data_IF_857864061866
#
_entry.id   IF_857864061866
#
_cell.length_a   1.000
_cell.length_b   1.000
_cell.length_c   1.000
_cell.angle_alpha   90.00
_cell.angle_beta   90.00
_cell.angle_gamma   90.00
#
_symmetry.space_group_name_H-M   'P 1'
#
loop_
_entity.id
_entity.type
_entity.pdbx_description
1 polymer ?
#
# COMPACT_ATOMS: atom_id res chain seq x y z
N UNK A 1 27.10 34.08 11.95
CA UNK A 1 27.91 34.02 12.98
C UNK A 1 27.78 32.58 13.75
N UNK A 2 28.64 32.55 13.81
CA UNK A 2 29.47 31.04 14.60
C UNK A 2 28.63 31.46 15.74
N UNK A 3 28.19 30.27 16.47
CA UNK A 3 27.89 30.07 17.74
C UNK A 3 28.97 29.41 19.12
N UNK A 4 29.30 30.81 19.98
CA UNK A 4 30.26 30.33 20.60
C UNK A 4 30.33 28.78 21.27
N UNK A 5 31.34 28.40 21.99
CA UNK A 5 31.38 26.78 22.78
C UNK A 5 30.75 26.62 23.97
N UNK A 6 29.99 27.70 24.03
CA UNK A 6 28.66 27.59 25.42
C UNK A 6 27.34 27.56 25.32
N UNK A 7 27.13 27.37 23.54
CA UNK A 7 25.37 27.27 22.99
C UNK A 7 25.01 26.36 23.92
N UNK A 8 23.90 26.81 24.45
CA UNK A 8 22.81 25.09 25.10
C UNK A 8 21.98 25.42 23.99
N UNK A 9 21.61 24.65 23.76
CA UNK A 9 19.92 23.86 22.82
C UNK A 9 19.02 23.87 23.88
N UNK A 10 17.74 24.82 23.69
CA UNK A 10 16.81 24.73 25.10
C UNK A 10 15.88 24.57 23.72
N UNK A 11 15.03 23.57 23.86
CA UNK A 11 13.83 22.82 22.86
C UNK A 11 12.14 23.13 24.02
N UNK A 12 11.72 24.43 23.36
CA UNK A 12 10.60 24.32 24.28
C UNK A 12 9.29 23.46 23.45
N UNK A 13 9.13 22.92 24.01
CA UNK A 13 7.90 21.86 23.35
C UNK A 13 6.30 22.44 23.53
N UNK A 14 5.78 23.40 23.05
CA UNK A 14 4.43 23.72 23.07
C UNK A 14 3.35 22.76 22.58
N UNK A 15 2.41 22.28 23.48
CA UNK A 15 1.50 21.78 23.01
C UNK A 15 -0.02 22.75 22.99
N UNK A 16 0.03 22.82 21.44
CA UNK A 16 -1.88 23.53 21.56
C UNK A 16 -2.54 22.40 21.80
N UNK A 17 -3.61 22.40 23.12
CA UNK A 17 -4.86 22.02 22.46
C UNK A 17 -5.87 22.88 21.81
N UNK A 18 -6.13 22.25 21.09
CA UNK A 18 -7.36 22.59 20.21
C UNK A 18 -8.80 22.58 20.87
N UNK A 19 -8.74 23.16 22.05
CA UNK A 19 -10.34 23.42 22.49
C UNK A 19 -10.33 24.34 23.29
N UNK A 20 -11.12 24.85 22.81
CA UNK A 20 -10.80 26.95 23.68
C UNK A 20 -11.59 26.72 24.91
N UNK A 21 -11.27 27.34 25.45
CA UNK A 21 -11.38 28.01 26.71
C UNK A 21 -10.01 29.15 26.99
N UNK A 22 -9.65 30.41 27.03
CA UNK A 22 -8.75 30.66 27.99
C UNK A 22 -8.42 30.65 29.12
N UNK A 23 -6.92 30.48 29.25
CA UNK A 23 -6.90 30.22 30.13
C UNK A 23 -4.96 30.10 30.66
N UNK A 24 -4.25 30.63 29.97
CA UNK A 24 -2.72 30.33 30.08
C UNK A 24 -2.25 30.57 31.67
N UNK A 25 -2.06 29.13 31.92
CA UNK A 25 -1.43 29.09 33.03
C UNK A 25 0.22 28.50 32.87
N UNK A 26 0.58 30.16 33.23
CA UNK A 26 2.20 30.05 33.17
C UNK A 26 2.34 29.64 35.00
N UNK A 27 2.55 28.50 35.15
CA UNK A 27 3.89 28.28 36.53
C UNK A 27 5.47 28.62 36.21
N UNK A 28 5.74 29.04 36.85
CA UNK A 28 7.23 29.28 37.30
C UNK A 28 7.88 28.46 37.86
N UNK A 29 8.62 27.70 36.91
CA UNK A 29 9.59 26.31 37.77
C UNK A 29 10.58 27.61 38.52
N UNK A 30 10.84 27.38 39.65
CA UNK A 30 12.13 27.68 40.65
C UNK A 30 13.32 27.54 40.28
N UNK A 31 14.37 28.07 39.80
CA UNK A 31 15.31 27.73 39.33
C UNK A 31 16.98 27.27 40.42
N UNK A 32 16.11 26.86 41.34
CA UNK A 32 16.80 26.03 42.36
C UNK A 32 16.08 24.68 43.18
N UNK A 33 16.72 23.68 42.31
CA UNK A 33 16.27 22.22 42.05
C UNK A 33 17.56 21.79 42.08
N UNK A 34 18.31 21.69 43.29
CA UNK A 34 19.16 20.66 42.96
C UNK A 34 19.20 19.48 43.75
N UNK A 35 19.10 18.26 42.92
CA UNK A 35 18.98 16.48 43.44
C UNK A 35 19.91 16.28 44.22
N UNK A 36 19.63 15.67 45.65
CA UNK A 36 20.43 15.41 46.61
C UNK A 36 20.61 13.98 46.35
N UNK A 37 21.15 13.81 45.49
CA UNK A 37 22.07 12.37 44.99
C UNK A 37 22.32 11.72 46.27
N UNK A 38 21.75 11.01 47.48
CA UNK A 38 22.62 9.86 48.51
C UNK A 38 23.00 8.96 47.64
N UNK A 39 24.24 8.91 48.05
CA UNK A 39 25.09 8.05 46.69
C UNK A 39 25.54 6.66 48.34
N UNK A 40 24.33 5.61 48.02
CA UNK A 40 24.19 4.52 48.10
C UNK A 40 22.98 3.97 47.39
N UNK A 41 23.75 2.65 46.75
CA UNK A 41 23.08 1.85 45.95
C UNK A 41 22.98 1.62 44.47
N UNK A 42 24.09 1.10 43.95
CA UNK A 42 24.62 1.78 42.12
C UNK A 42 24.59 0.43 42.17
N UNK A 43 23.94 -0.64 42.57
CA UNK A 43 24.25 -2.31 42.05
C UNK A 43 22.93 -2.51 41.63
N UNK A 44 21.60 -2.05 41.41
CA UNK A 44 20.43 -1.94 40.84
C UNK A 44 19.86 -1.59 40.18
N UNK A 45 20.36 -0.93 38.96
CA UNK A 45 19.86 -0.45 37.62
C UNK A 45 19.33 -1.41 37.05
N UNK A 46 17.74 -1.38 36.82
CA UNK A 46 17.23 -2.25 35.94
C UNK A 46 18.15 -2.05 34.32
N UNK A 47 18.78 -2.91 33.52
CA UNK A 47 19.51 -2.66 32.46
C UNK A 47 17.96 -2.29 31.39
N UNK A 48 18.02 -1.29 31.43
CA UNK A 48 16.90 -0.62 30.62
C UNK A 48 17.05 0.31 29.21
N UNK A 49 18.82 0.72 29.61
CA UNK A 49 19.31 1.27 28.51
C UNK A 49 20.50 0.67 27.65
N UNK A 50 20.06 -0.64 26.80
CA UNK A 50 20.96 -0.67 26.13
C UNK A 50 19.79 -1.96 25.21
N UNK A 51 18.50 -1.73 25.02
CA UNK A 51 18.04 -1.86 23.86
C UNK A 51 18.31 -1.22 23.04
N UNK A 52 19.42 -1.33 22.11
CA UNK A 52 19.62 -0.40 20.99
C UNK A 52 18.42 -0.40 20.15
N UNK A 53 17.12 0.93 20.01
CA UNK A 53 16.12 1.28 19.49
C UNK A 53 16.65 1.16 17.67
N UNK A 54 16.65 0.45 17.44
CA UNK A 54 17.13 -0.11 15.43
C UNK A 54 15.57 0.03 15.30
N UNK A 55 14.38 0.53 15.86
CA UNK A 55 13.40 0.63 14.87
C UNK A 55 12.50 1.69 15.34
N UNK A 56 12.59 3.57 15.27
CA UNK A 56 12.10 4.42 15.39
C UNK A 56 10.93 4.68 15.89
N UNK A 57 9.76 3.36 15.38
CA UNK A 57 8.45 3.74 15.65
C UNK A 57 8.64 2.87 16.87
N UNK A 58 9.15 2.06 17.55
CA UNK A 58 8.46 1.52 19.06
C UNK A 58 8.91 2.14 19.86
N UNK A 59 8.50 3.41 19.85
CA UNK A 59 8.11 4.11 21.40
C UNK A 59 7.06 3.69 22.04
N UNK A 60 6.90 2.74 23.25
CA UNK A 60 5.94 2.56 24.00
C UNK A 60 4.85 3.65 24.60
N UNK A 61 3.82 3.97 24.31
CA UNK A 61 2.40 4.93 24.44
C UNK A 61 2.42 5.89 23.35
N UNK A 62 2.59 6.17 22.25
CA UNK A 62 2.13 6.54 21.19
C UNK A 62 1.21 5.78 20.65
N UNK A 63 0.02 6.02 20.67
CA UNK A 63 -1.19 5.26 19.92
C UNK A 63 -1.07 6.22 18.29
N UNK A 64 -0.70 6.84 18.04
CA UNK A 64 -0.63 7.37 16.65
C UNK A 64 0.56 7.45 16.49
N UNK A 65 1.32 6.36 15.53
CA UNK A 65 2.15 6.09 14.73
C UNK A 65 2.10 6.51 13.38
N UNK A 66 2.58 7.69 13.06
CA UNK A 66 2.20 8.19 11.80
C UNK A 66 2.99 7.33 11.06
N UNK A 67 2.51 5.98 10.54
CA UNK A 67 3.07 4.92 8.99
C UNK A 67 2.88 5.44 7.63
N UNK A 68 4.23 5.85 7.16
CA UNK A 68 3.88 6.00 5.81
C UNK A 68 2.98 5.09 5.20
N UNK A 69 2.00 4.92 4.61
CA UNK A 69 0.71 3.95 4.21
C UNK A 69 1.73 3.29 2.59
N UNK A 70 2.48 4.18 2.08
CA UNK A 70 3.13 3.39 0.78
C UNK A 70 2.08 3.86 -0.44
N UNK A 71 1.16 4.50 -0.23
CA UNK A 71 0.10 4.35 -1.32
C UNK A 71 0.46 5.02 -2.62
N UNK A 72 -0.01 4.50 -3.91
CA UNK A 72 0.25 5.36 -5.13
C UNK A 72 -1.02 6.28 -5.08
N UNK A 73 -1.03 7.87 -4.60
CA UNK A 73 -2.28 8.53 -4.52
C UNK A 73 -3.10 8.31 -6.18
N UNK A 74 -2.64 7.97 -7.37
CA UNK A 74 -2.83 7.97 -9.08
C UNK A 74 -3.70 6.96 -8.94
N UNK A 75 -4.08 5.88 -7.79
CA UNK A 75 -4.62 4.62 -8.20
C UNK A 75 -5.91 5.01 -7.04
N UNK A 76 -6.72 5.55 -7.62
CA UNK A 76 -7.83 5.84 -7.09
C UNK A 76 -9.06 4.91 -7.40
N UNK A 77 -10.61 5.02 -7.16
CA UNK A 77 -11.39 4.34 -7.20
C UNK A 77 -12.45 5.29 -8.53
N UNK A 78 -12.16 5.98 -8.53
CA UNK A 78 -12.46 7.30 -9.96
C UNK A 78 -11.66 6.84 -10.97
N UNK A 79 -10.67 6.65 -11.06
CA UNK A 79 -9.94 5.90 -12.50
C UNK A 79 -9.72 4.80 -12.35
N UNK A 80 -10.32 3.93 -11.48
CA UNK A 80 -10.69 2.34 -11.73
C UNK A 80 -11.73 2.19 -12.01
N UNK A 81 -11.99 2.28 -13.59
CA UNK A 81 -13.94 2.16 -14.21
C UNK A 81 -14.28 0.84 -14.10
N UNK A 82 -15.10 0.90 -14.03
CA UNK A 82 -16.44 -0.79 -13.59
C UNK A 82 -16.39 -0.78 -15.54
N UNK A 83 -16.50 -1.99 -15.38
CA UNK A 83 -16.94 -2.93 -16.40
C UNK A 83 -17.52 -4.08 -15.83
N UNK A 84 -17.87 -4.84 -16.37
CA UNK A 84 -18.30 -6.50 -16.43
C UNK A 84 -17.05 -6.87 -15.88
N UNK A 85 -15.96 -7.27 -15.95
CA UNK A 85 -14.76 -7.60 -15.68
C UNK A 85 -13.93 -7.66 -14.82
N UNK A 86 -14.57 -6.60 -13.91
CA UNK A 86 -13.99 -6.23 -12.29
C UNK A 86 -14.91 -5.92 -12.04
N UNK A 87 -16.27 -5.69 -11.78
CA UNK A 87 -17.13 -5.26 -10.97
C UNK A 87 -17.50 -5.79 -9.29
N UNK A 88 -17.42 -7.33 -9.32
CA UNK A 88 -17.32 -7.92 -8.27
C UNK A 88 -16.29 -7.55 -7.19
N UNK A 89 -14.98 -7.94 -8.38
CA UNK A 89 -13.78 -6.70 -7.13
C UNK A 89 -13.67 -5.82 -6.90
N UNK A 90 -14.29 -4.82 -7.48
CA UNK A 90 -14.60 -3.35 -7.13
C UNK A 90 -15.61 -2.83 -6.49
N UNK A 91 -17.03 -3.23 -6.40
CA UNK A 91 -17.92 -3.72 -5.47
C UNK A 91 -17.10 -4.13 -3.96
N UNK A 92 -16.65 -5.32 -3.75
CA UNK A 92 -16.04 -5.67 -2.92
C UNK A 92 -15.01 -4.75 -1.91
N UNK A 93 -14.55 -4.13 -2.87
CA UNK A 93 -13.56 -3.07 -2.25
C UNK A 93 -13.25 -1.97 -1.59
N UNK A 94 -14.65 -1.72 -2.69
CA UNK A 94 -15.32 -0.12 -2.10
C UNK A 94 -16.11 -0.94 -0.64
N UNK A 95 -16.96 -1.68 -0.35
CA UNK A 95 -17.57 -1.93 0.92
C UNK A 95 -16.56 -2.34 1.87
N UNK A 96 -15.21 -3.03 1.73
CA UNK A 96 -14.29 -2.69 2.17
C UNK A 96 -13.88 -1.72 2.92
N UNK A 97 -13.24 -0.82 1.77
CA UNK A 97 -13.04 0.46 2.28
C UNK A 97 -14.13 1.54 2.96
N UNK A 98 -15.21 1.21 3.15
CA UNK A 98 -16.29 1.41 3.94
C UNK A 98 -16.36 1.40 5.49
N UNK A 99 -15.92 -0.24 5.87
CA UNK A 99 -16.27 -0.32 6.77
C UNK A 99 -15.05 -2.08 6.92
N UNK A 100 -13.77 -1.24 7.18
CA UNK A 100 -12.58 -2.59 7.16
C UNK A 100 -12.55 -3.47 8.29
N UNK A 101 -12.68 -4.44 8.02
CA UNK A 101 -12.52 -5.07 9.20
C UNK A 101 -14.43 -5.80 9.51
N UNK A 102 -15.03 -5.00 9.17
CA UNK A 102 -16.30 -5.07 9.50
C UNK A 102 -17.14 -6.01 8.29
N UNK A 103 -16.61 -6.07 7.38
CA UNK A 103 -17.23 -6.67 6.15
C UNK A 103 -16.74 -8.45 6.47
N UNK A 104 -17.68 -9.53 5.87
CA UNK A 104 -17.37 -10.73 5.66
C UNK A 104 -16.63 -10.95 4.64
N UNK A 105 -16.04 -10.27 3.79
CA UNK A 105 -14.43 -9.75 2.97
C UNK A 105 -12.80 -9.60 3.38
N UNK A 106 -13.16 -10.82 4.27
CA UNK A 106 -11.72 -10.81 5.03
C UNK A 106 -11.28 -12.08 5.12
N UNK A 107 -10.40 -12.34 4.77
CA UNK A 107 -8.98 -11.24 4.03
C UNK A 107 -10.21 -11.06 2.21
N UNK A 108 -9.83 -9.71 1.81
CA UNK A 108 -9.79 -9.65 0.60
C UNK A 108 -8.93 -10.02 -0.38
N UNK A 109 -9.36 -10.92 -1.07
CA UNK A 109 -8.18 -11.32 -2.21
C UNK A 109 -8.27 -11.34 -3.58
N UNK A 110 -7.57 -10.14 -4.44
CA UNK A 110 -8.42 -9.88 -5.63
C UNK A 110 -7.12 -10.78 -6.84
N UNK A 111 -7.43 -11.40 -7.17
CA UNK A 111 -6.63 -12.29 -8.43
C UNK A 111 -6.87 -12.00 -9.68
N UNK A 112 -5.88 -12.51 -10.46
CA UNK A 112 -6.69 -12.26 -12.07
C UNK A 112 -5.22 -12.50 -13.32
N UNK A 113 -4.43 -11.88 -14.18
CA UNK A 113 -3.58 -12.18 -14.95
C UNK A 113 -3.04 -10.81 -14.52
N UNK A 114 -1.63 -10.78 -15.49
CA UNK A 114 -0.72 -9.83 -15.06
C UNK A 114 -1.58 -8.08 -16.05
N UNK A 115 -1.45 -7.19 -15.24
CA UNK A 115 -1.82 -5.88 -15.70
C UNK A 115 -3.21 -5.78 -16.05
N UNK A 116 -3.58 -6.28 -14.91
CA UNK A 116 -5.48 -5.89 -14.70
C UNK A 116 -6.20 -4.86 -14.02
N UNK A 117 -5.28 -4.60 -13.47
CA UNK A 117 -5.38 -3.67 -12.09
C UNK A 117 -5.16 -3.94 -11.19
N UNK A 118 -4.65 -5.07 -10.48
CA UNK A 118 -4.91 -5.38 -9.52
C UNK A 118 -3.97 -4.55 -7.81
N UNK A 119 -3.36 -4.18 -8.34
CA UNK A 119 -2.68 -3.26 -7.52
C UNK A 119 -3.14 -1.87 -7.94
N UNK A 120 -3.71 -1.57 -8.98
CA UNK A 120 -4.97 -0.13 -8.53
C UNK A 120 -5.63 -0.31 -7.83
N UNK A 121 -6.64 -1.42 -7.54
CA UNK A 121 -7.94 -1.61 -7.16
C UNK A 121 -7.15 -1.75 -5.64
N UNK A 122 -6.11 -2.40 -5.25
CA UNK A 122 -5.35 -2.22 -3.88
C UNK A 122 -5.13 -1.13 -3.32
N UNK A 123 -4.62 -0.53 -3.78
CA UNK A 123 -4.00 0.97 -3.86
C UNK A 123 -5.92 2.21 -3.20
N UNK A 124 -6.53 2.05 -4.48
CA UNK A 124 -7.85 2.72 -4.15
C UNK A 124 -8.69 2.08 -3.05
N UNK A 125 -8.44 0.86 -2.63
CA UNK A 125 -9.12 0.35 -1.65
C UNK A 125 -8.19 1.30 -0.27
N UNK A 126 -7.15 1.64 -0.14
CA UNK A 126 -5.93 2.10 0.88
C UNK A 126 -6.43 3.23 0.50
N UNK A 127 -6.69 4.20 -0.01
CA UNK A 127 -6.80 5.45 -0.16
C UNK A 127 -7.97 5.93 0.17
N UNK A 128 -9.36 4.80 0.15
CA UNK A 128 -10.70 5.50 0.74
C UNK A 128 -10.75 5.32 2.31
N UNK A 129 -10.03 4.61 2.36
CA UNK A 129 -9.60 3.73 4.04
C UNK A 129 -9.72 4.84 4.50
N UNK A 130 -8.35 5.71 4.24
CA UNK A 130 -7.59 6.54 4.44
C UNK A 130 -8.15 7.76 4.84
N UNK A 131 -9.16 8.03 3.80
CA UNK A 131 -9.59 9.16 3.53
C UNK A 131 -11.03 9.26 4.73
N UNK A 132 -11.68 8.20 5.17
CA UNK A 132 -12.61 8.15 5.55
C UNK A 132 -12.54 7.62 6.92
N UNK A 133 -11.48 7.25 6.94
CA UNK A 133 -10.88 6.54 8.75
C UNK A 133 -9.54 7.26 9.13
N UNK A 134 -9.32 8.50 8.92
CA UNK A 134 -7.63 9.16 9.02
C UNK A 134 -7.02 8.67 10.53
N UNK A 135 -7.45 8.06 10.89
CA UNK A 135 -6.97 7.63 12.43
C UNK A 135 -6.53 6.21 11.93
N UNK A 136 -7.09 5.30 11.04
CA UNK A 136 -6.36 4.08 10.83
C UNK A 136 -5.26 4.01 10.21
N UNK A 137 -4.45 3.10 10.75
CA UNK A 137 -3.39 2.83 10.08
C UNK A 137 -2.85 1.30 8.77
N UNK A 138 -3.37 2.38 7.47
CA UNK A 138 -3.14 1.47 6.65
C UNK A 138 -1.99 1.51 5.96
N UNK A 139 -1.02 0.03 5.14
CA UNK A 139 -0.22 -0.11 4.94
C UNK A 139 -0.07 -0.45 3.99
N UNK A 140 0.21 -0.71 2.77
CA UNK A 140 0.42 -1.03 1.27
C UNK A 140 1.99 -1.82 1.42
N UNK A 141 2.17 -2.52 1.08
CA UNK A 141 3.60 -3.59 0.13
C UNK A 141 3.22 -4.48 -0.58
N UNK A 142 4.47 -4.80 -1.25
CA UNK A 142 4.71 -5.98 -2.07
C UNK A 142 4.97 -6.89 -1.19
N UNK A 143 4.60 -8.23 -1.54
CA UNK A 143 5.15 -9.22 -0.99
C UNK A 143 6.62 -9.60 -1.25
N UNK A 144 7.28 -9.07 -2.05
CA UNK A 144 8.61 -8.69 -1.78
C UNK A 144 9.23 -8.13 -0.80
N UNK A 145 9.25 -6.32 -0.99
CA UNK A 145 9.66 -6.07 0.23
C UNK A 145 9.25 -6.72 1.65
N UNK A 146 8.23 -6.76 1.77
CA UNK A 146 7.97 -7.76 2.91
C UNK A 146 8.83 -8.65 3.55
N UNK A 147 8.78 -9.62 2.21
CA UNK A 147 9.84 -10.92 2.94
C UNK A 147 11.58 -10.11 2.84
N UNK A 148 12.00 -9.58 2.06
CA UNK A 148 13.34 -8.53 2.36
C UNK A 148 13.27 -8.17 4.12
N UNK A 149 12.25 -7.25 4.17
CA UNK A 149 11.94 -6.77 5.78
C UNK A 149 12.10 -7.79 6.90
N UNK A 150 11.25 -9.16 6.50
CA UNK A 150 11.68 -9.99 7.47
C UNK A 150 12.85 -10.65 7.72
N UNK A 151 13.56 -11.00 6.04
CA UNK A 151 14.72 -11.35 6.12
C UNK A 151 16.20 -10.95 7.05
N UNK A 152 15.90 -9.31 6.70
CA UNK A 152 16.51 -8.01 7.41
C UNK A 152 15.92 -8.15 9.04
N UNK A 153 15.06 -8.27 9.40
CA UNK A 153 15.08 -8.23 10.59
C UNK A 153 15.06 -9.86 11.75
N UNK A 154 15.67 -11.02 10.68
CA UNK A 154 16.06 -11.99 11.25
C UNK A 154 17.80 -11.77 11.54
N UNK A 155 18.47 -11.31 10.39
CA UNK A 155 19.62 -10.82 10.54
C UNK A 155 20.43 -10.14 11.34
N UNK A 156 19.38 -9.52 11.78
CA UNK A 156 19.12 -8.15 12.94
C UNK A 156 18.96 -8.45 14.09
N UNK A 157 18.44 -9.97 14.71
CA UNK A 157 17.91 -10.32 15.21
C UNK A 157 16.62 -9.68 15.86
N UNK A 158 15.50 -9.07 15.11
CA UNK A 158 14.76 -7.81 15.61
C UNK A 158 13.80 -8.38 14.66
N UNK A 159 13.45 -10.03 15.13
CA UNK A 159 12.02 -10.80 14.59
C UNK A 159 11.07 -9.97 15.22
N UNK A 160 11.22 -9.50 16.58
CA UNK A 160 9.92 -9.56 17.47
C UNK A 160 9.20 -8.24 17.21
N UNK A 161 10.45 -7.66 16.54
CA UNK A 161 9.87 -5.95 16.34
C UNK A 161 9.02 -5.50 15.07
N UNK A 162 9.61 -6.84 14.25
CA UNK A 162 8.64 -7.10 12.82
C UNK A 162 7.41 -7.52 13.15
N UNK A 163 7.34 -8.56 14.12
CA UNK A 163 5.57 -9.20 14.04
C UNK A 163 5.18 -8.19 14.77
N UNK A 164 5.62 -7.05 15.31
CA UNK A 164 5.22 -6.57 16.43
C UNK A 164 4.45 -4.90 15.29
N UNK A 165 5.76 -5.19 14.72
CA UNK A 165 4.73 -2.87 13.63
C UNK A 165 3.82 -3.87 12.67
N UNK A 166 3.61 -5.39 11.95
CA UNK A 166 2.88 -5.56 11.43
C UNK A 166 1.30 -5.93 12.19
N UNK A 167 1.88 -6.05 13.42
CA UNK A 167 0.24 -6.44 14.31
C UNK A 167 0.09 -4.67 14.83
N UNK A 168 0.19 -3.83 14.41
CA UNK A 168 -0.54 -2.44 15.11
C UNK A 168 -1.09 -1.85 13.36
N UNK A 169 -0.64 -2.66 12.56
CA UNK A 169 -1.65 -2.12 11.23
C UNK A 169 -2.77 -2.55 11.14
N UNK A 170 -3.84 -1.53 10.78
CA UNK A 170 -5.59 -1.63 10.78
C UNK A 170 -6.14 -2.24 9.73
N UNK A 171 -5.54 -1.91 8.56
CA UNK A 171 -5.74 -2.25 7.09
C UNK A 171 -4.26 -2.76 6.84
N UNK A 172 -3.96 -3.78 6.44
CA UNK A 172 -2.91 -4.32 5.76
C UNK A 172 -2.64 -4.98 4.23
N UNK A 173 -2.38 -4.24 3.42
CA UNK A 173 -2.46 -4.24 1.20
C UNK A 173 -1.19 -5.39 1.72
N UNK A 174 -1.02 -6.74 1.00
CA UNK A 174 -0.12 -7.12 -0.05
C UNK A 174 -0.40 -7.43 -0.94
N UNK A 175 0.47 -6.66 -1.59
CA UNK A 175 0.27 -6.88 -3.19
C UNK A 175 1.61 -8.42 -3.82
N UNK A 176 0.84 -9.04 -5.08
CA UNK A 176 1.29 -10.01 -5.50
C UNK A 176 1.98 -11.38 -4.38
N UNK A 177 0.96 -11.80 -3.11
CA UNK A 177 1.42 -12.84 -2.30
C UNK A 177 2.24 -13.88 -3.41
N UNK A 178 1.93 -14.42 -4.54
CA UNK A 178 2.84 -15.67 -5.50
C UNK A 178 3.87 -15.04 -4.84
N UNK A 179 4.15 -14.27 -4.98
CA UNK A 179 6.28 -13.96 -4.37
C UNK A 179 6.51 -14.94 -3.09
N UNK A 180 5.81 -15.15 -1.84
CA UNK A 180 5.70 -15.93 -1.36
C UNK A 180 6.17 -17.44 -1.19
N UNK A 181 5.73 -17.78 -2.39
CA UNK A 181 6.40 -19.28 -3.13
C UNK A 181 7.66 -19.26 -2.87
N UNK A 182 7.83 -20.93 -2.26
CA UNK A 182 9.63 -21.19 -1.83
C UNK A 182 9.51 -20.74 -0.19
N UNK A 183 9.32 -19.71 0.01
CA UNK A 183 9.70 -19.35 1.11
C UNK A 183 9.31 -19.35 2.56
N UNK A 184 9.45 -20.48 3.24
CA UNK A 184 8.08 -21.21 4.23
C UNK A 184 8.48 -20.05 5.76
N UNK A 185 10.01 -19.34 5.55
CA UNK A 185 10.06 -18.99 7.03
C UNK A 185 9.28 -17.76 7.05
N UNK A 186 9.21 -16.82 5.30
CA UNK A 186 7.97 -15.97 5.32
C UNK A 186 6.89 -16.03 5.71
N UNK A 187 6.41 -17.47 4.81
CA UNK A 187 5.28 -17.98 4.76
C UNK A 187 4.64 -18.24 6.36
N UNK A 188 5.41 -18.68 7.00
CA UNK A 188 5.43 -18.77 8.53
C UNK A 188 5.01 -17.13 9.28
N UNK A 189 5.97 -16.73 9.26
CA UNK A 189 5.56 -14.85 10.17
C UNK A 189 4.37 -14.29 9.55
N UNK A 190 4.29 -14.49 8.13
CA UNK A 190 2.73 -13.50 7.55
C UNK A 190 1.54 -14.64 7.93
N UNK A 191 1.75 -15.46 8.30
CA UNK A 191 0.66 -16.88 8.81
C UNK A 191 0.17 -16.20 10.46
N UNK A 192 1.56 -15.86 10.97
CA UNK A 192 1.30 -15.35 12.47
C UNK A 192 0.40 -13.80 12.37
N UNK A 193 1.23 -12.89 11.55
CA UNK A 193 0.77 -11.33 11.48
C UNK A 193 -0.68 -11.44 11.01
N UNK A 194 -1.15 -12.75 10.17
CA UNK A 194 -2.30 -12.98 9.34
C UNK A 194 -3.62 -13.22 10.57
N UNK A 195 -3.41 -13.94 11.29
CA UNK A 195 -4.28 -14.47 12.47
C UNK A 195 -4.37 -13.53 13.52
N UNK A 196 -3.22 -12.54 13.85
CA UNK A 196 -3.62 -11.53 14.60
C UNK A 196 -4.16 -10.85 14.20
N UNK A 197 -4.36 -10.10 12.82
CA UNK A 197 -5.06 -9.42 12.73
C UNK A 197 -6.52 -10.08 12.32
N UNK A 198 -6.45 -10.79 11.96
CA UNK A 198 -8.02 -11.04 11.16
C UNK A 198 -9.11 -11.50 13.41
N UNK A 199 -8.12 -12.00 13.67
CA UNK A 199 -8.91 -12.29 15.17
C UNK A 199 -9.40 -10.87 15.72
N UNK A 200 -8.39 -9.93 15.75
CA UNK A 200 -8.78 -8.35 15.91
C UNK A 200 -9.80 -7.40 15.31
N UNK A 201 -10.18 -8.14 13.95
CA UNK A 201 -11.28 -7.76 13.52
C UNK A 201 -10.45 -6.64 12.54
N UNK A 202 -8.94 -6.48 12.42
CA UNK A 202 -8.28 -6.12 11.04
C UNK A 202 -8.54 -6.77 10.11
N UNK A 203 -8.43 -5.38 8.65
CA UNK A 203 -8.59 -5.94 7.17
C UNK A 203 -7.57 -6.16 6.70
N UNK A 204 -7.64 -7.20 6.08
CA UNK A 204 -6.03 -7.89 5.38
C UNK A 204 -7.07 -7.96 3.62
N UNK A 205 -6.10 -7.37 3.04
CA UNK A 205 -6.27 -7.41 1.37
C UNK A 205 -5.02 -7.77 0.75
N UNK A 206 -5.36 -8.65 -0.40
CA UNK A 206 -4.16 -9.68 -0.69
C UNK A 206 -4.44 -9.29 -2.18
N UNK A 207 -3.23 -9.26 -3.49
CA UNK A 207 -3.43 -9.62 -4.63
C UNK A 207 -2.60 -10.58 -5.00
N UNK A 208 -2.65 -11.61 -6.04
CA UNK A 208 -1.94 -12.26 -6.87
C UNK A 208 -2.38 -12.66 -8.34
N UNK A 209 -1.37 -12.62 -8.85
CA UNK A 209 -1.51 -12.96 -10.71
C UNK A 209 -2.53 -14.46 -10.78
N UNK A 210 -1.96 -15.64 -9.66
CA UNK A 210 -2.87 -16.45 -9.67
C UNK A 210 -4.28 -17.14 -8.60
N UNK A 211 -4.74 -18.03 -9.15
CA UNK A 211 -6.35 -18.27 -8.40
C UNK A 211 -5.51 -18.80 -6.74
N UNK A 212 -6.03 -19.07 -5.76
CA UNK A 212 -5.50 -19.55 -4.53
C UNK A 212 -5.16 -20.98 -4.92
N UNK A 213 -6.33 -21.66 -5.65
CA UNK A 213 -6.13 -23.19 -5.98
C UNK A 213 -4.63 -23.29 -6.98
N UNK A 214 -4.12 -22.12 -8.07
CA UNK A 214 -3.26 -22.81 -8.53
C UNK A 214 -1.82 -22.20 -8.34
N UNK A 215 -2.04 -21.62 -6.68
CA UNK A 215 -0.63 -21.48 -5.95
C UNK A 215 0.32 -22.26 -5.50
N UNK A 216 1.28 -22.75 -6.21
CA UNK A 216 2.03 -23.84 -5.68
C UNK A 216 3.30 -23.19 -5.33
N UNK A 217 3.81 -24.20 -4.40
CA UNK A 217 4.68 -24.01 -2.94
C UNK A 217 4.37 -22.72 -1.96
N UNK A 218 3.07 -22.77 -1.49
CA UNK A 218 2.56 -22.04 -0.66
C UNK A 218 2.00 -23.17 0.46
N UNK A 219 2.17 -23.03 1.72
CA UNK A 219 1.68 -24.11 2.58
C UNK A 219 -0.20 -23.92 2.80
N UNK A 220 -0.30 -25.25 2.86
CA UNK A 220 -1.71 -25.35 2.90
C UNK A 220 -2.72 -24.68 4.14
N UNK A 221 -2.09 -24.20 5.20
CA UNK A 221 -2.69 -23.40 6.16
C UNK A 221 -2.57 -22.10 5.46
N UNK A 222 -1.77 -21.49 4.41
CA UNK A 222 -1.56 -20.14 4.74
C UNK A 222 -3.11 -20.37 3.32
N UNK A 223 -2.85 -20.93 2.55
CA UNK A 223 -3.73 -21.11 1.19
C UNK A 223 -5.19 -21.35 1.60
N UNK A 224 -5.44 -21.89 2.96
CA UNK A 224 -6.94 -22.27 3.43
C UNK A 224 -7.22 -20.53 4.34
N UNK A 225 -6.74 -20.14 4.55
CA UNK A 225 -6.47 -18.38 5.11
C UNK A 225 -6.40 -17.59 4.12
N UNK A 226 -6.31 -17.52 2.97
CA UNK A 226 -6.54 -16.72 1.55
C UNK A 226 -8.21 -17.03 1.14
N UNK A 227 -8.25 -17.96 1.38
CA UNK A 227 -9.56 -18.84 1.12
C UNK A 227 -10.68 -18.30 2.28
N UNK A 228 -10.63 -17.68 3.21
CA UNK A 228 -11.42 -17.61 4.30
C UNK A 228 -12.53 -16.89 3.90
N UNK A 229 -11.75 -15.32 3.46
CA UNK A 229 -13.33 -14.49 2.93
C UNK A 229 -13.80 -14.33 1.45
N UNK A 230 -13.31 -13.12 0.78
CA UNK A 230 -13.61 -13.08 -0.91
C UNK A 230 -12.41 -13.02 -1.40
N UNK A 231 -12.24 -14.04 -2.40
CA UNK A 231 -11.85 -14.20 -3.58
C UNK A 231 -12.43 -13.46 -5.09
N UNK A 232 -11.68 -12.85 -5.29
CA UNK A 232 -12.98 -12.00 -6.44
C UNK A 232 -11.76 -11.48 -7.81
N UNK A 233 -12.15 -12.24 -8.90
CA UNK A 233 -11.19 -12.22 -10.03
C UNK A 233 -10.99 -11.13 -10.52
N UNK A 234 -10.15 -9.98 -11.57
CA UNK A 234 -10.13 -9.35 -12.37
C UNK A 234 -9.91 -10.28 -13.56
N UNK A 235 -11.00 -10.04 -14.76
CA UNK A 235 -10.59 -10.81 -15.86
C UNK A 235 -10.47 -9.53 -16.59
N UNK A 236 -10.13 -10.08 -18.56
CA UNK A 236 -9.85 -9.03 -19.31
C UNK A 236 -11.13 -8.06 -19.39
N UNK A 237 -10.53 -6.86 -19.55
CA UNK A 237 -11.86 -6.31 -20.01
C UNK A 237 -12.44 -6.24 -21.61
N UNK A 238 -13.94 -6.06 -21.13
CA UNK A 238 -14.32 -5.89 -22.64
C UNK A 238 -13.96 -5.11 -23.43
N UNK A 239 -14.23 -4.74 -24.96
CA UNK A 239 -14.41 -3.53 -25.75
C UNK A 239 -14.74 -2.13 -25.34
N UNK A 240 -15.90 -2.44 -24.96
CA UNK A 240 -16.64 -1.18 -24.39
C UNK A 240 -15.93 -0.34 -23.03
N UNK A 241 -15.62 -1.33 -22.20
CA UNK A 241 -14.45 -0.91 -21.58
C UNK A 241 -12.91 -0.73 -21.67
N UNK A 242 -12.57 -1.18 -22.22
CA UNK A 242 -11.36 -0.74 -23.04
C UNK A 242 -11.20 0.77 -23.50
N UNK A 243 -12.68 0.81 -24.35
CA UNK A 243 -12.36 2.11 -24.68
C UNK A 243 -12.23 3.59 -23.74
N UNK A 244 -13.49 2.90 -22.92
CA UNK A 244 -13.78 3.60 -21.53
C UNK A 244 -11.87 3.92 -21.17
N UNK A 245 -11.52 2.90 -21.29
CA UNK A 245 -10.11 2.98 -20.17
C UNK A 245 -9.17 4.18 -20.95
N UNK A 246 -9.21 3.85 -22.30
CA UNK A 246 -8.57 4.81 -23.23
C UNK A 246 -8.76 6.26 -23.41
N UNK A 247 -10.05 6.27 -23.00
CA UNK A 247 -10.88 7.72 -23.20
C UNK A 247 -10.48 8.55 -21.97
N UNK A 248 -10.67 7.74 -20.62
CA UNK A 248 -10.24 8.39 -19.63
C UNK A 248 -8.75 8.89 -19.37
N UNK A 249 -7.56 7.96 -19.89
CA UNK A 249 -6.69 8.12 -20.13
C UNK A 249 -6.03 8.94 -21.07
N UNK A 250 -6.58 9.36 -21.75
CA UNK A 250 -6.50 10.50 -22.47
C UNK A 250 -7.14 11.58 -21.81
N UNK A 251 -7.84 11.94 -21.59
CA UNK A 251 -8.98 12.95 -21.23
C UNK A 251 -7.53 13.37 -19.88
N UNK A 252 -7.45 12.56 -19.04
CA UNK A 252 -6.49 13.10 -17.07
C UNK A 252 -5.13 13.10 -17.83
N UNK A 253 -4.40 13.47 -19.44
CA UNK A 253 -3.56 13.70 -19.92
C UNK A 253 -3.31 14.91 -20.70
N UNK A 254 -4.54 15.02 -21.02
CA UNK A 254 -5.10 16.48 -21.41
C UNK A 254 -4.65 16.67 -22.75
N UNK A 255 -4.97 15.04 -23.51
CA UNK A 255 -4.52 14.80 -25.04
C UNK A 255 -5.91 14.22 -25.96
N UNK A 256 -6.01 15.06 -26.75
CA UNK A 256 -7.21 14.61 -28.07
C UNK A 256 -6.86 13.85 -28.98
N UNK A 257 -7.09 12.37 -29.12
CA UNK A 257 -7.05 11.61 -30.05
C UNK A 257 -8.48 11.43 -30.91
N UNK A 258 -8.54 11.29 -32.10
CA UNK A 258 -9.37 10.62 -33.06
C UNK A 258 -10.10 9.03 -32.38
N UNK A 259 -11.33 9.02 -32.76
CA UNK A 259 -12.40 7.98 -31.80
C UNK A 259 -11.67 6.56 -32.91
N UNK A 260 -12.01 7.25 -34.51
CA UNK A 260 -10.98 6.00 -35.10
C UNK A 260 -9.76 4.66 -34.63
N UNK A 261 -9.10 6.16 -33.81
CA UNK A 261 -7.81 5.34 -33.57
C UNK A 261 -8.12 4.91 -32.00
N UNK A 262 -8.60 5.49 -31.31
CA UNK A 262 -9.07 4.89 -30.22
C UNK A 262 -9.97 3.58 -30.54
N UNK A 263 -10.57 3.42 -31.49
CA UNK A 263 -11.65 1.90 -31.58
C UNK A 263 -10.77 1.13 -32.35
N UNK A 264 -9.55 1.51 -33.49
CA UNK A 264 -8.29 0.41 -33.61
C UNK A 264 -7.98 0.27 -32.50
N UNK A 265 -7.13 0.77 -31.66
CA UNK A 265 -6.65 0.16 -30.48
C UNK A 265 -7.36 -0.45 -29.46
N UNK A 266 -8.30 -0.52 -29.55
CA UNK A 266 -9.06 -0.91 -28.34
C UNK A 266 -9.72 -2.12 -28.76
N UNK A 267 -9.40 -2.33 -30.00
CA UNK A 267 -10.28 -3.46 -30.79
C UNK A 267 -8.70 -4.37 -31.23
N UNK A 268 -7.88 -3.88 -31.23
CA UNK A 268 -6.07 -4.52 -31.55
C UNK A 268 -5.42 -5.29 -30.45
N UNK A 269 -5.65 -4.39 -29.14
CA UNK A 269 -5.16 -4.95 -28.08
C UNK A 269 -6.03 -5.73 -26.72
N UNK A 270 -5.56 -7.00 -26.83
CA UNK A 270 -7.05 -7.46 -25.98
C UNK A 270 -6.73 -8.20 -24.50
N UNK A 271 -4.94 -8.07 -24.56
CA UNK A 271 -4.30 -8.94 -24.07
C UNK A 271 -4.28 -8.31 -22.35
N UNK A 272 -4.39 -7.48 -22.05
CA UNK A 272 -4.19 -6.59 -20.47
C UNK A 272 -4.13 -4.94 -20.59
N UNK A 273 -4.38 -4.27 -19.36
CA UNK A 273 -4.65 -2.83 -19.67
C UNK A 273 -3.32 -1.90 -19.63
N UNK A 274 -2.22 -2.54 -18.99
CA UNK A 274 -0.78 -1.80 -18.79
C UNK A 274 -0.02 -2.32 -20.58
N UNK A 275 -0.33 -3.27 -21.24
CA UNK A 275 -0.38 -2.76 -22.91
C UNK A 275 -1.16 -2.29 -23.54
N UNK A 276 -2.59 -1.66 -23.00
CA UNK A 276 -3.25 -0.98 -23.47
C UNK A 276 -3.03 0.61 -23.22
N UNK A 277 -2.60 0.85 -21.92
CA UNK A 277 -2.08 1.95 -21.64
C UNK A 277 -0.41 2.30 -22.24
N UNK A 278 0.20 1.25 -22.55
CA UNK A 278 1.63 1.31 -22.97
C UNK A 278 1.94 1.99 -24.60
N UNK A 279 0.59 1.34 -25.34
CA UNK A 279 0.11 1.33 -26.79
C UNK A 279 0.12 2.97 -27.05
N UNK A 280 -0.93 3.23 -25.74
CA UNK A 280 -1.64 5.04 -25.78
C UNK A 280 -0.29 5.93 -25.57
N UNK A 281 0.47 5.24 -24.20
CA UNK A 281 2.09 6.34 -24.53
C UNK A 281 2.91 6.08 -25.67
N UNK A 282 2.90 5.50 -26.04
CA UNK A 282 4.05 5.33 -27.91
C UNK A 282 3.34 5.87 -28.67
N UNK A 283 2.17 5.60 -28.90
CA UNK A 283 1.18 6.96 -29.68
C UNK A 283 1.54 8.37 -29.41
N UNK A 284 1.48 8.44 -28.27
CA UNK A 284 1.17 9.78 -27.59
C UNK A 284 2.88 10.70 -28.09
N UNK A 285 3.91 10.08 -27.56
CA UNK A 285 4.77 9.81 -27.86
C UNK A 285 5.64 9.91 -29.01
N UNK A 286 5.27 9.35 -30.07
CA UNK A 286 5.57 9.63 -31.82
C UNK A 286 4.89 10.80 -32.00
N UNK A 287 3.48 10.95 -31.92
CA UNK A 287 3.07 12.39 -31.74
C UNK A 287 3.68 13.77 -32.07
N UNK A 288 4.48 13.52 -29.88
CA UNK A 288 4.65 14.56 -29.89
C UNK A 288 6.44 14.94 -30.51
N UNK A 289 7.11 13.59 -31.18
CA UNK A 289 8.18 13.65 -31.51
C UNK A 289 8.34 14.09 -32.91
N UNK A 290 7.47 13.63 -33.68
CA UNK A 290 7.36 14.00 -35.06
C UNK A 290 6.79 15.00 -35.15
N UNK A 291 6.20 15.87 -34.43
CA UNK A 291 5.03 17.54 -34.51
C UNK A 291 4.19 17.21 -35.61
N UNK A 292 3.31 15.75 -35.45
CA UNK A 292 2.31 15.19 -36.64
C UNK A 292 1.10 14.13 -35.30
N UNK A 293 -0.25 15.02 -36.06
CA UNK A 293 -1.46 15.00 -35.46
C UNK A 293 -1.27 12.85 -35.65
N UNK A 294 -1.79 12.57 -34.31
CA UNK A 294 -1.56 10.90 -34.00
C UNK A 294 -2.91 10.83 -35.32
N UNK A 295 -2.37 9.12 -36.12
CA UNK A 295 -3.24 9.54 -37.44
C UNK A 295 -3.21 7.44 -37.45
N UNK A 296 -4.42 7.35 -38.46
CA UNK A 296 -4.14 5.56 -37.95
C UNK A 296 -2.99 4.92 -38.83
N UNK A 297 -2.02 5.62 -39.62
CA UNK A 297 -0.22 5.54 -40.07
C UNK A 297 0.36 5.23 -38.96
N UNK A 298 0.41 5.79 -38.22
CA UNK A 298 1.02 6.09 -36.72
C UNK A 298 0.55 4.96 -35.92
N UNK A 299 -0.71 4.39 -36.09
CA UNK A 299 -0.85 3.29 -35.04
C UNK A 299 -0.82 2.19 -35.61
N UNK A 300 -0.35 1.80 -36.86
CA UNK A 300 0.08 0.93 -37.68
C UNK A 300 1.35 0.23 -37.91
N UNK A 301 2.34 1.39 -37.24
CA UNK A 301 3.80 0.76 -36.76
C UNK A 301 4.06 0.12 -35.71
N UNK A 302 2.83 -0.36 -34.45
CA UNK A 302 3.69 -1.12 -33.59
C UNK A 302 3.62 -2.88 -33.65
N UNK A 303 2.91 -3.04 -34.46
CA UNK A 303 2.96 -4.67 -34.88
C UNK A 303 4.33 -5.49 -34.90
N UNK A 304 5.63 -4.30 -35.06
CA UNK A 304 6.79 -4.86 -35.19
C UNK A 304 7.33 -4.95 -33.70
N UNK A 305 7.08 -4.52 -32.46
CA UNK A 305 7.20 -4.79 -31.10
C UNK A 305 6.03 -5.46 -30.11
N UNK A 306 5.06 -5.90 -30.48
CA UNK A 306 3.67 -6.35 -30.33
C UNK A 306 3.91 -8.18 -30.80
N UNK A 307 5.42 -8.65 -30.33
CA UNK A 307 5.55 -9.76 -31.34
C UNK A 307 6.53 -10.55 -30.38
N UNK A 308 5.79 -11.60 -30.43
CA UNK A 308 6.51 -13.11 -29.78
C UNK A 308 6.89 -13.28 -28.43
N UNK A 309 6.02 -13.56 -27.83
CA UNK A 309 5.95 -13.87 -26.26
C UNK A 309 5.32 -15.47 -26.56
#
# INVERSE_FOLDING_TARGET
KELGKDAKLVYIIRMENSFGSDSSFTEKIPSEYKPKIKSQDLDSTPNFIKANLTNPFIIPGIKNLKIDSQLNLNYNFESFLEGDSNRLARSAGYAVSKRPGGTSFNPLLIFGGVGLGKTHLANAIGINVKQAFPEKTVLYISAEKFTQQYVDSVKKNNRNDFIHFYQLIDVLIIDDVQFFSGKSGTQDVFFHIFNHLHQNGKQVVLTSDKAPVDMQEIEQRLLSRFKWGLSAELQIPDYETRISIIKNKLSRDGVEMEDEIIFYVAKHIKTNIRELEGAIISLMAQSSFNKKQITLDLGMYPKSQIGNA
#
